data_IF_847302874071
#
_entry.id   IF_847302874071
#
_cell.length_a   1.000
_cell.length_b   1.000
_cell.length_c   1.000
_cell.angle_alpha   90.00
_cell.angle_beta   90.00
_cell.angle_gamma   90.00
#
_symmetry.space_group_name_H-M   'P 1'
#
loop_
_entity.id
_entity.type
_entity.pdbx_description
1 polymer ?
#
# COMPACT_ATOMS: atom_id res chain seq x y z
N UNK A 1 7.72 19.10 26.77
CA UNK A 1 7.47 18.17 26.36
C UNK A 1 6.63 18.24 24.91
N UNK A 2 7.04 18.27 23.63
CA UNK A 2 6.09 18.13 22.91
C UNK A 2 5.26 17.20 22.91
N UNK A 3 3.72 17.71 22.83
CA UNK A 3 2.76 16.81 22.46
C UNK A 3 2.53 16.34 21.04
N UNK A 4 2.41 15.28 20.67
CA UNK A 4 1.85 14.65 19.67
C UNK A 4 0.23 14.70 19.37
N UNK A 5 -0.15 15.04 18.00
CA UNK A 5 -1.75 14.95 18.35
C UNK A 5 -2.38 13.76 17.15
N UNK A 6 -2.90 13.13 17.41
CA UNK A 6 -4.02 12.13 16.70
C UNK A 6 -5.30 12.26 17.18
N UNK A 7 -6.27 12.74 16.26
CA UNK A 7 -7.82 13.27 16.22
C UNK A 7 -8.09 11.61 16.62
N UNK A 8 -9.20 11.55 17.52
CA UNK A 8 -10.15 10.86 18.14
C UNK A 8 -10.65 9.90 17.37
N UNK A 9 -10.82 9.62 16.27
CA UNK A 9 -11.29 8.79 15.38
C UNK A 9 -10.09 7.11 15.61
N UNK A 10 -10.52 6.01 15.92
CA UNK A 10 -10.19 5.02 15.69
C UNK A 10 -9.19 5.15 14.49
N UNK A 11 -8.01 4.86 15.01
CA UNK A 11 -6.90 4.11 13.81
C UNK A 11 -7.10 3.50 13.09
N UNK A 12 -8.34 2.97 12.47
CA UNK A 12 -8.58 1.95 11.43
C UNK A 12 -7.79 2.31 10.51
N UNK A 13 -7.07 1.33 10.20
CA UNK A 13 -5.90 1.26 9.15
C UNK A 13 -6.00 1.79 8.08
N UNK A 14 -5.11 2.29 7.57
CA UNK A 14 -4.94 2.52 6.46
C UNK A 14 -5.00 2.22 5.29
N UNK A 15 -6.08 2.42 4.34
CA UNK A 15 -6.38 1.84 3.25
C UNK A 15 -5.85 2.54 2.17
N UNK A 16 -5.39 2.12 1.15
CA UNK A 16 -4.96 1.89 0.11
C UNK A 16 -5.58 1.14 -0.95
N UNK A 17 -6.40 1.81 -1.73
CA UNK A 17 -7.49 0.81 -2.80
C UNK A 17 -6.64 1.64 -4.52
N UNK A 18 -5.97 0.96 -5.00
CA UNK A 18 -5.38 1.64 -6.31
C UNK A 18 -5.94 0.90 -7.32
N UNK A 19 -6.56 1.73 -8.35
CA UNK A 19 -6.68 1.50 -9.51
C UNK A 19 -5.78 2.11 -11.01
N UNK A 20 -5.21 0.75 -11.94
CA UNK A 20 -4.62 0.94 -12.39
C UNK A 20 -5.61 0.66 -13.55
N UNK A 21 -6.00 1.54 -14.78
CA UNK A 21 -7.28 1.24 -15.72
C UNK A 21 -6.03 0.62 -17.03
N UNK A 22 -5.50 0.14 -17.66
CA UNK A 22 -4.95 -0.25 -19.18
C UNK A 22 -5.59 -0.13 -20.25
N UNK A 23 -5.14 0.39 -21.46
CA UNK A 23 -6.09 0.54 -22.34
C UNK A 23 -5.87 -1.12 -23.29
N UNK A 24 -6.46 -1.42 -24.43
CA UNK A 24 -6.61 -2.58 -24.89
C UNK A 24 -5.25 -2.88 -26.18
N UNK A 25 -4.82 -1.51 -26.29
CA UNK A 25 -3.76 -1.50 -27.22
C UNK A 25 -2.51 -0.90 -26.59
N UNK A 26 -1.64 -1.92 -26.85
CA UNK A 26 -0.21 -1.77 -26.66
C UNK A 26 0.51 -1.24 -25.76
N UNK A 27 0.98 -1.52 -24.69
CA UNK A 27 1.82 -0.97 -23.66
C UNK A 27 2.88 -0.02 -25.01
N UNK A 28 2.84 0.98 -25.28
CA UNK A 28 4.17 1.62 -25.68
C UNK A 28 4.90 2.43 -24.40
N UNK A 29 5.61 2.03 -24.06
CA UNK A 29 6.66 2.65 -23.11
C UNK A 29 7.67 4.09 -23.66
N UNK A 30 7.16 5.00 -23.18
CA UNK A 30 7.77 6.21 -24.32
C UNK A 30 8.57 6.42 -23.02
N UNK A 31 10.31 6.42 -23.93
CA UNK A 31 11.50 6.54 -22.98
C UNK A 31 11.69 7.42 -22.24
N UNK A 32 11.90 7.72 -20.99
CA UNK A 32 12.24 8.51 -20.13
C UNK A 32 13.66 8.05 -19.62
N UNK A 33 14.51 8.83 -19.70
CA UNK A 33 16.16 9.07 -19.92
C UNK A 33 16.40 8.79 -18.37
N UNK A 34 16.45 7.05 -18.05
CA UNK A 34 17.18 6.92 -16.68
C UNK A 34 18.78 8.03 -16.85
N UNK A 35 19.21 8.84 -15.59
CA UNK A 35 20.26 8.66 -14.97
C UNK A 35 20.73 7.82 -14.44
N UNK A 36 22.33 7.38 -14.62
CA UNK A 36 22.59 6.66 -13.97
C UNK A 36 23.45 6.85 -12.25
N UNK A 37 22.60 6.20 -11.87
CA UNK A 37 23.24 5.56 -10.42
C UNK A 37 23.84 4.64 -10.32
N UNK A 38 25.83 4.77 -9.79
CA UNK A 38 26.20 3.77 -10.08
C UNK A 38 26.52 3.38 -8.56
N UNK A 39 26.27 2.08 -8.14
CA UNK A 39 26.12 2.00 -7.08
C UNK A 39 27.12 0.64 -6.97
N UNK A 40 28.30 0.83 -6.44
CA UNK A 40 29.56 -0.38 -5.67
C UNK A 40 28.64 -0.71 -4.65
N UNK A 41 28.45 -2.18 -4.78
CA UNK A 41 29.30 -3.57 -3.88
C UNK A 41 28.94 -4.44 -4.43
N UNK A 42 29.98 -5.17 -4.82
CA UNK A 42 29.74 -7.21 -4.87
C UNK A 42 29.88 -7.27 -3.80
N UNK A 43 29.23 -8.36 -3.37
CA UNK A 43 29.18 -9.27 -2.30
C UNK A 43 28.44 -10.48 -2.88
N UNK A 44 28.85 -11.74 -3.57
CA UNK A 44 28.54 -12.63 -3.83
C UNK A 44 28.97 -14.02 -2.62
N UNK A 45 27.65 -14.34 -2.25
CA UNK A 45 27.76 -15.39 -1.78
C UNK A 45 26.07 -16.24 -2.45
N UNK A 46 26.63 -17.25 -3.04
CA UNK A 46 25.97 -18.52 -3.21
C UNK A 46 25.49 -19.13 -1.80
N UNK A 47 24.40 -19.24 -2.40
CA UNK A 47 23.24 -20.29 -1.32
C UNK A 47 21.75 -20.25 -1.18
N UNK A 48 21.07 -21.13 -1.77
CA UNK A 48 19.94 -21.78 -2.44
C UNK A 48 18.63 -20.20 -1.86
N UNK A 49 18.40 -19.59 -2.82
CA UNK A 49 17.94 -18.22 -3.16
C UNK A 49 16.04 -18.72 -3.10
N UNK A 50 15.58 -18.20 -1.95
CA UNK A 50 14.11 -18.69 -2.03
C UNK A 50 14.01 -17.24 -2.16
N UNK A 51 12.55 -16.18 -3.03
CA UNK A 51 12.50 -15.49 -3.64
C UNK A 51 12.98 -14.41 -2.31
N UNK A 52 13.94 -13.39 -2.54
CA UNK A 52 14.44 -12.28 -1.71
C UNK A 52 14.73 -11.02 -2.31
N UNK A 53 13.60 -10.56 -1.75
CA UNK A 53 13.82 -8.90 -2.12
C UNK A 53 14.44 -8.07 -1.51
N UNK A 54 15.43 -7.29 -2.11
CA UNK A 54 16.34 -6.47 -2.12
C UNK A 54 15.42 -5.43 -0.90
N UNK A 55 14.97 -5.12 0.31
CA UNK A 55 14.91 -4.49 0.98
C UNK A 55 15.20 -3.31 1.12
N UNK A 56 16.74 -2.93 1.12
CA UNK A 56 17.28 -1.68 0.89
C UNK A 56 16.41 -1.07 -0.50
N UNK A 57 16.66 -1.37 -1.51
CA UNK A 57 15.82 -1.19 -2.88
C UNK A 57 14.55 -0.73 -2.26
N UNK A 58 13.60 -1.53 -1.89
CA UNK A 58 12.28 -1.40 -1.81
C UNK A 58 11.76 -0.28 -0.55
N UNK A 59 13.04 -0.45 0.36
CA UNK A 59 12.44 0.79 1.14
C UNK A 59 12.99 2.43 0.53
N UNK A 60 14.47 2.42 -0.36
CA UNK A 60 14.38 3.63 -1.07
C UNK A 60 13.65 3.92 -1.94
N UNK A 61 12.94 2.93 -2.64
CA UNK A 61 11.84 3.26 -3.80
C UNK A 61 10.38 3.86 -2.72
N UNK A 62 9.72 3.03 -1.54
CA UNK A 62 8.91 3.62 -1.17
C UNK A 62 8.95 5.37 -0.57
N UNK A 63 10.17 5.51 -0.18
CA UNK A 63 10.44 6.90 0.03
C UNK A 63 10.67 7.75 -0.95
N UNK A 64 11.14 7.51 -2.22
CA UNK A 64 10.73 8.27 -3.06
C UNK A 64 9.67 8.29 -3.94
N UNK A 65 8.69 7.21 -3.36
CA UNK A 65 7.42 7.36 -3.95
C UNK A 65 6.89 8.35 -3.03
N UNK A 66 6.93 8.06 -1.72
CA UNK A 66 6.37 9.11 -0.75
C UNK A 66 6.98 10.45 -0.81
N UNK A 67 7.94 11.11 -1.62
CA UNK A 67 8.14 12.47 -2.07
C UNK A 67 7.58 12.99 -2.91
N UNK A 68 7.48 11.58 -3.97
CA UNK A 68 7.09 12.11 -5.31
C UNK A 68 5.62 12.38 -5.29
N UNK A 69 4.44 11.86 -4.18
CA UNK A 69 3.16 11.81 -4.29
C UNK A 69 2.90 13.15 -3.28
N UNK A 70 3.86 13.09 -2.17
CA UNK A 70 3.41 14.40 -1.50
C UNK A 70 3.98 15.36 -2.59
N UNK A 71 4.63 15.85 -2.82
CA UNK A 71 5.31 16.74 -4.02
C UNK A 71 3.67 17.39 -5.19
N UNK A 72 3.10 16.32 -5.67
CA UNK A 72 2.15 16.03 -6.29
C UNK A 72 0.93 16.62 -5.87
N UNK A 73 0.52 16.40 -4.66
CA UNK A 73 -0.53 17.19 -3.74
C UNK A 73 -0.28 18.35 -2.88
N UNK A 74 0.30 18.99 -3.06
CA UNK A 74 0.73 20.38 -2.87
C UNK A 74 0.31 20.71 -1.40
N UNK A 75 0.80 19.63 -0.29
CA UNK A 75 0.44 20.13 1.09
C UNK A 75 -0.71 19.41 1.55
N UNK A 76 -1.23 18.85 0.92
CA UNK A 76 -3.07 18.62 1.30
C UNK A 76 -2.40 17.11 2.30
N UNK A 77 -3.16 16.47 2.85
CA UNK A 77 -2.93 15.24 3.85
C UNK A 77 -3.01 14.32 2.81
N UNK A 78 -1.50 13.32 2.95
CA UNK A 78 -1.66 12.02 1.75
C UNK A 78 -1.97 11.14 3.23
N UNK A 79 -2.35 9.62 2.25
CA UNK A 79 -2.67 8.46 3.06
C UNK A 79 -2.37 7.61 1.59
N UNK A 80 -1.21 6.78 1.51
CA UNK A 80 -0.74 5.46 0.78
C UNK A 80 -0.49 4.02 1.19
N UNK A 81 -0.40 3.34 0.36
CA UNK A 81 0.31 2.12 0.69
C UNK A 81 1.35 1.45 -0.21
N UNK A 82 2.60 1.74 0.21
CA UNK A 82 3.38 1.43 -0.88
C UNK A 82 3.62 -0.25 -1.03
N UNK A 83 3.02 -0.76 -0.26
CA UNK A 83 2.88 -2.18 -0.10
C UNK A 83 2.19 -2.49 -1.04
N UNK A 84 1.33 -1.81 -1.08
CA UNK A 84 -0.31 -2.05 -2.20
C UNK A 84 -0.06 -1.59 -3.56
N UNK A 85 0.79 -0.83 -3.61
CA UNK A 85 1.51 0.08 -5.04
C UNK A 85 2.14 -1.29 -5.46
N UNK A 86 3.19 -1.52 -4.57
CA UNK A 86 4.54 -2.89 -5.18
C UNK A 86 3.55 -4.05 -5.23
N UNK A 87 2.52 -4.19 -5.17
CA UNK A 87 1.77 -5.72 -5.44
C UNK A 87 1.12 -5.24 -6.71
N UNK A 88 0.67 -4.31 -7.12
CA UNK A 88 -0.49 -4.06 -8.07
C UNK A 88 1.14 -3.49 -9.48
N UNK A 89 2.11 -3.01 -9.18
CA UNK A 89 3.30 -3.09 -9.92
C UNK A 89 3.60 -4.61 -10.40
N UNK A 90 3.89 -5.16 -8.87
CA UNK A 90 4.10 -7.15 -9.37
C UNK A 90 3.79 -7.78 -10.28
N UNK A 91 1.97 -7.55 -10.23
CA UNK A 91 1.52 -7.74 -11.16
C UNK A 91 1.13 -7.56 -12.62
N UNK A 92 1.59 -6.09 -12.68
CA UNK A 92 2.00 -5.40 -13.72
C UNK A 92 3.41 -6.09 -14.57
N UNK A 93 4.30 -6.40 -13.61
CA UNK A 93 5.55 -7.09 -14.54
C UNK A 93 5.24 -8.58 -14.54
N UNK A 94 4.55 -9.20 -14.11
CA UNK A 94 4.24 -10.57 -14.66
C UNK A 94 3.80 -10.92 -15.96
N UNK A 95 2.90 -9.30 -16.24
CA UNK A 95 2.54 -9.34 -17.99
C UNK A 95 3.61 -8.86 -18.90
N UNK A 96 4.39 -7.94 -18.31
CA UNK A 96 5.32 -7.38 -18.92
C UNK A 96 6.10 -8.66 -19.76
N UNK A 97 6.97 -7.89 -20.38
CA UNK A 97 8.34 -8.37 -21.31
C UNK A 97 9.33 -7.52 -21.59
N UNK A 98 10.70 -8.31 -21.82
CA UNK A 98 11.56 -7.06 -22.69
C UNK A 98 11.93 -5.71 -21.69
N UNK A 99 12.23 -4.81 -21.84
CA UNK A 99 12.47 -3.90 -21.01
C UNK A 99 11.85 -3.13 -19.63
N UNK A 100 10.01 -2.85 -20.37
CA UNK A 100 9.32 -2.57 -19.14
C UNK A 100 9.08 -3.76 -18.27
N UNK A 101 9.42 -5.14 -18.43
CA UNK A 101 9.30 -6.39 -17.31
C UNK A 101 11.31 -6.18 -16.27
N UNK A 102 12.30 -5.11 -16.99
CA UNK A 102 13.39 -5.30 -16.33
C UNK A 102 13.08 -3.87 -15.42
N UNK A 103 12.12 -2.74 -15.79
CA UNK A 103 12.43 -1.29 -15.48
C UNK A 103 11.48 -2.27 -14.21
N UNK A 104 10.91 -2.80 -14.30
CA UNK A 104 9.61 -3.08 -13.14
C UNK A 104 10.27 -3.81 -11.86
N UNK A 105 11.12 -4.81 -12.40
CA UNK A 105 11.58 -5.90 -11.74
C UNK A 105 12.94 -5.19 -10.48
N UNK A 106 13.48 -4.11 -11.20
CA UNK A 106 14.76 -3.05 -10.82
C UNK A 106 14.01 -2.47 -9.88
N UNK A 107 12.61 -1.91 -10.29
CA UNK A 107 11.94 -1.15 -8.72
C UNK A 107 11.22 -1.84 -7.85
N UNK A 108 11.32 -3.17 -8.21
CA UNK A 108 11.01 -3.98 -6.89
C UNK A 108 12.00 -4.57 -6.04
N UNK A 109 13.06 -4.53 -6.59
CA UNK A 109 13.91 -5.22 -5.52
C UNK A 109 14.18 -6.82 -6.41
N UNK A 110 13.33 -6.98 -7.10
CA UNK A 110 13.27 -9.10 -7.48
C UNK A 110 12.87 -9.25 -9.28
N UNK A 111 13.44 -10.35 -9.72
CA UNK A 111 12.50 -10.45 -10.40
C UNK A 111 11.74 -11.84 -10.09
N UNK A 112 11.70 -12.17 -9.04
CA UNK A 112 10.77 -13.33 -8.69
C UNK A 112 9.45 -12.65 -7.79
N UNK A 113 9.21 -11.79 -8.05
CA UNK A 113 7.62 -11.06 -7.46
C UNK A 113 6.60 -11.83 -6.80
N UNK A 114 6.27 -13.30 -7.59
CA UNK A 114 5.09 -13.63 -7.52
C UNK A 114 5.74 -14.46 -5.88
N UNK A 115 6.77 -15.32 -6.10
CA UNK A 115 7.13 -15.81 -4.68
C UNK A 115 7.43 -15.05 -3.38
N UNK A 116 7.76 -13.80 -3.68
CA UNK A 116 7.98 -12.56 -2.69
C UNK A 116 6.12 -12.23 -2.49
N UNK A 117 5.35 -12.24 -2.85
CA UNK A 117 4.02 -12.07 -3.04
C UNK A 117 3.08 -12.83 -2.13
N UNK A 118 3.32 -14.38 -2.56
CA UNK A 118 2.76 -15.26 -2.13
C UNK A 118 3.56 -15.62 -0.22
N UNK A 119 4.84 -15.32 -0.37
CA UNK A 119 5.32 -15.33 1.18
C UNK A 119 4.99 -14.41 1.92
N UNK A 120 4.63 -13.05 1.34
CA UNK A 120 4.39 -11.97 2.36
C UNK A 120 2.33 -12.19 2.44
N UNK A 121 1.79 -12.58 1.65
CA UNK A 121 0.73 -12.79 1.55
C UNK A 121 0.35 -14.49 3.01
N UNK A 122 1.41 -15.09 2.91
CA UNK A 122 1.42 -16.24 3.99
C UNK A 122 1.45 -15.40 5.44
N UNK A 123 2.88 -14.60 5.50
CA UNK A 123 3.40 -14.05 6.48
C UNK A 123 2.39 -13.24 7.46
N UNK A 124 1.49 -12.25 6.44
CA UNK A 124 0.48 -11.24 7.45
C UNK A 124 -0.60 -11.99 7.37
N UNK A 125 -0.74 -13.76 7.36
CA UNK A 125 -2.10 -14.45 8.07
C UNK A 125 -1.63 -14.46 9.49
N UNK A 126 -0.29 -14.35 10.16
CA UNK A 126 0.28 -14.26 11.43
C UNK A 126 0.47 -13.21 12.12
N UNK A 127 -0.19 -12.05 11.68
CA UNK A 127 -0.79 -10.37 12.09
C UNK A 127 -2.23 -10.50 12.32
N UNK A 128 -2.96 -11.67 11.96
CA UNK A 128 -4.78 -11.93 12.04
C UNK A 128 -4.71 -12.42 14.05
N UNK A 129 -5.18 -12.04 14.48
CA UNK A 129 -5.68 -12.93 15.62
C UNK A 129 -6.80 -12.69 16.26
N UNK A 130 -7.67 -13.71 16.75
CA UNK A 130 -8.90 -13.43 17.23
C UNK A 130 -9.12 -13.85 18.99
N UNK A 131 -7.78 -13.36 19.49
CA UNK A 131 -7.94 -13.25 21.16
C UNK A 131 -8.65 -12.30 21.20
N UNK A 132 -9.31 -12.74 21.79
CA UNK A 132 -10.87 -11.72 22.35
C UNK A 132 -10.04 -11.94 24.11
N UNK A 133 -8.79 -11.97 24.56
CA UNK A 133 -8.28 -12.01 26.04
C UNK A 133 -8.25 -10.68 26.23
N UNK A 134 -7.35 -9.80 25.17
CA UNK A 134 -7.59 -7.91 25.54
C UNK A 134 -8.66 -7.27 25.04
N UNK A 135 -9.57 -7.88 24.55
CA UNK A 135 -11.22 -7.33 23.95
C UNK A 135 -10.64 -6.95 22.49
N UNK A 136 -8.94 -6.89 21.99
CA UNK A 136 -8.76 -6.30 20.69
C UNK A 136 -8.87 -7.62 19.33
N UNK A 137 -9.40 -7.52 18.46
CA UNK A 137 -9.18 -8.03 17.00
C UNK A 137 -8.31 -7.83 16.15
N UNK A 138 -7.00 -8.32 15.92
CA UNK A 138 -6.28 -7.91 14.57
C UNK A 138 -6.74 -8.34 13.46
N UNK A 139 -6.60 -7.85 12.43
CA UNK A 139 -6.91 -7.81 10.96
C UNK A 139 -5.89 -6.95 10.34
N UNK A 140 -5.02 -7.87 9.73
CA UNK A 140 -4.49 -7.34 8.48
C UNK A 140 -4.88 -8.20 6.78
N UNK A 141 -5.45 -7.60 5.97
CA UNK A 141 -5.57 -7.88 4.55
C UNK A 141 -5.39 -6.99 3.55
N UNK A 142 -4.76 -8.29 2.61
CA UNK A 142 -4.27 -7.59 1.34
C UNK A 142 -5.21 -8.30 0.41
N UNK A 143 -6.28 -8.07 -0.99
CA UNK A 143 -6.73 -8.31 -1.46
C UNK A 143 -6.39 -7.34 -2.99
N UNK A 144 -6.24 -8.42 -3.75
CA UNK A 144 -6.32 -8.08 -5.58
C UNK A 144 -7.39 -8.39 -6.46
N UNK A 145 -7.79 -7.92 -7.56
CA UNK A 145 -8.22 -8.10 -8.31
C UNK A 145 -7.72 -7.58 -9.94
N UNK A 146 -8.10 -8.84 -10.71
CA UNK A 146 -7.67 -8.25 -12.11
C UNK A 146 -9.12 -8.58 -13.35
N UNK A 147 -9.55 -7.25 -13.32
CA UNK A 147 -11.23 -6.76 -14.46
C UNK A 147 -10.54 -7.04 -15.58
N UNK A 148 -10.75 -7.81 -16.54
CA UNK A 148 -10.73 -8.15 -18.25
C UNK A 148 -11.68 -7.75 -18.71
N UNK A 149 -11.86 -6.96 -19.99
CA UNK A 149 -12.95 -7.06 -20.60
C UNK A 149 -13.24 -8.21 -21.48
N UNK A 150 -14.86 -8.26 -21.54
CA UNK A 150 -15.34 -9.36 -22.17
C UNK A 150 -14.42 -9.84 -23.82
N UNK A 151 -14.41 -8.99 -24.30
CA UNK A 151 -13.34 -9.60 -25.90
C UNK A 151 -11.83 -9.49 -25.62
N UNK A 152 -11.49 -9.62 -24.22
CA UNK A 152 -10.28 -10.63 -24.43
C UNK A 152 -10.06 -11.59 -23.26
N UNK A 153 -8.64 -12.25 -23.05
CA UNK A 153 -8.45 -13.63 -23.31
C UNK A 153 -7.07 -13.43 -22.52
N UNK A 154 -6.97 -13.69 -21.16
CA UNK A 154 -5.88 -13.59 -20.65
C UNK A 154 -4.53 -14.83 -21.06
N UNK A 155 -3.73 -14.62 -20.86
CA UNK A 155 -3.01 -15.86 -21.37
C UNK A 155 -2.32 -16.32 -19.75
N UNK A 156 -2.84 -17.70 -20.05
CA UNK A 156 -3.14 -18.83 -18.77
C UNK A 156 -1.76 -18.34 -18.07
N UNK A 157 -0.65 -18.67 -18.18
CA UNK A 157 0.42 -17.79 -17.38
C UNK A 157 0.30 -16.99 -16.43
N UNK A 158 -0.05 -16.02 -17.04
CA UNK A 158 -0.17 -14.42 -16.63
C UNK A 158 -1.53 -14.92 -15.49
N UNK A 159 -2.34 -15.49 -16.12
CA UNK A 159 -3.46 -15.53 -14.97
C UNK A 159 -3.16 -16.64 -13.80
N UNK A 160 -2.63 -17.36 -13.75
CA UNK A 160 -2.06 -18.66 -13.15
C UNK A 160 -0.75 -17.74 -11.90
N UNK A 161 -0.02 -16.79 -12.86
CA UNK A 161 0.76 -15.81 -11.92
C UNK A 161 -0.30 -14.93 -10.79
N UNK A 162 -1.19 -14.03 -11.26
CA UNK A 162 -1.72 -13.50 -10.53
C UNK A 162 -2.92 -14.35 -9.53
N UNK A 163 -3.04 -15.05 -9.90
CA UNK A 163 -3.80 -16.06 -9.08
C UNK A 163 -3.56 -16.89 -7.53
N UNK A 164 -2.29 -17.53 -8.12
CA UNK A 164 -1.67 -18.53 -7.47
C UNK A 164 -0.84 -17.57 -6.70
N UNK A 165 0.25 -16.81 -7.31
CA UNK A 165 1.27 -15.78 -6.20
C UNK A 165 0.39 -14.82 -5.40
N UNK A 166 -0.07 -13.76 -6.77
CA UNK A 166 -0.83 -12.78 -5.69
C UNK A 166 -2.24 -13.08 -4.90
N UNK A 167 -2.94 -14.21 -5.03
CA UNK A 167 -4.39 -14.42 -4.48
C UNK A 167 -5.32 -13.49 -4.99
N UNK A 168 -5.30 -12.78 -6.42
CA UNK A 168 -5.73 -11.94 -7.35
C UNK A 168 -7.07 -12.73 -7.56
N UNK A 169 -8.40 -11.81 -7.13
CA UNK A 169 -9.37 -12.12 -7.98
C UNK A 169 -9.63 -11.89 -9.50
N UNK A 170 -9.91 -12.92 -10.67
CA UNK A 170 -9.81 -12.84 -11.95
C UNK A 170 -11.18 -12.74 -12.26
N UNK A 171 -11.69 -11.47 -13.03
CA UNK A 171 -13.29 -11.53 -13.44
C UNK A 171 -13.16 -10.34 -14.62
N UNK A 172 -14.27 -11.21 -15.41
CA UNK A 172 -14.49 -10.43 -17.40
C UNK A 172 -15.80 -9.42 -17.11
N UNK A 173 -15.36 -8.16 -17.35
CA UNK A 173 -16.72 -7.27 -17.32
C UNK A 173 -16.41 -6.27 -18.50
N UNK A 174 -17.23 -5.94 -19.07
CA UNK A 174 -18.13 -5.06 -19.97
C UNK A 174 -16.99 -3.60 -19.47
N UNK A 175 -16.49 -3.24 -20.25
CA UNK A 175 -16.00 -1.80 -19.40
C UNK A 175 -16.47 -0.40 -20.45
N UNK A 176 -17.36 -1.07 -21.65
CA UNK A 176 -18.29 -0.33 -22.13
C UNK A 176 -19.19 0.52 -21.87
N UNK A 177 -19.73 -1.07 -20.56
CA UNK A 177 -20.62 -0.54 -19.52
C UNK A 177 -19.84 0.22 -18.33
N UNK A 178 -19.78 1.41 -18.19
CA UNK A 178 -18.39 2.11 -17.76
C UNK A 178 -18.98 1.87 -15.96
N UNK A 179 -20.79 2.34 -16.03
CA UNK A 179 -21.40 2.59 -14.86
C UNK A 179 -21.86 1.34 -13.85
N UNK A 180 -21.80 -0.12 -14.30
CA UNK A 180 -21.84 -1.04 -14.33
C UNK A 180 -21.02 -1.79 -13.96
N UNK A 181 -19.74 -1.29 -14.56
CA UNK A 181 -18.50 -2.06 -14.41
C UNK A 181 -17.66 -0.89 -13.16
N UNK A 182 -18.18 -0.27 -12.74
CA UNK A 182 -17.34 0.74 -11.65
C UNK A 182 -18.37 0.23 -10.52
N UNK A 183 -19.71 0.09 -10.84
CA UNK A 183 -20.40 -0.47 -9.17
C UNK A 183 -19.80 -2.05 -9.18
N UNK A 184 -19.29 -2.82 -9.87
CA UNK A 184 -19.20 -3.96 -9.51
C UNK A 184 -17.61 -3.86 -8.66
N UNK A 185 -16.71 -3.25 -9.28
CA UNK A 185 -14.85 -2.75 -8.53
C UNK A 185 -15.30 -2.18 -7.55
N UNK A 186 -16.39 -1.49 -7.34
CA UNK A 186 -16.60 -0.42 -6.26
C UNK A 186 -17.15 -1.42 -4.75
N UNK A 187 -18.14 -2.10 -5.38
CA UNK A 187 -18.61 -3.33 -4.26
C UNK A 187 -17.42 -4.10 -4.11
N UNK A 188 -16.40 -4.77 -4.72
CA UNK A 188 -15.19 -5.48 -4.48
C UNK A 188 -14.45 -4.88 -3.42
N UNK A 189 -14.14 -3.44 -3.37
CA UNK A 189 -13.09 -2.29 -2.64
C UNK A 189 -14.29 -2.23 -1.43
N UNK A 190 -15.49 -2.29 -1.82
CA UNK A 190 -16.45 -1.71 -0.27
C UNK A 190 -16.13 -2.87 0.78
N UNK A 191 -16.36 -4.30 0.11
CA UNK A 191 -16.26 -5.70 0.83
C UNK A 191 -14.87 -5.81 1.42
N UNK A 192 -13.62 -5.56 0.88
CA UNK A 192 -12.07 -6.07 1.12
C UNK A 192 -11.75 -4.54 1.92
N UNK A 193 -12.50 -3.85 2.25
CA UNK A 193 -12.21 -3.04 2.53
C UNK A 193 -13.01 -2.52 4.34
N UNK A 194 -13.60 -3.58 4.45
CA UNK A 194 -15.07 -3.37 5.59
C UNK A 194 -15.75 -1.84 5.52
N UNK A 195 -16.45 -1.65 4.55
CA UNK A 195 -17.25 -0.65 3.99
C UNK A 195 -16.65 0.70 4.29
N UNK A 196 -15.05 0.80 4.56
CA UNK A 196 -14.32 2.10 5.00
C UNK A 196 -13.96 2.69 3.06
N UNK A 197 -13.82 1.86 2.29
CA UNK A 197 -13.71 2.83 0.56
C UNK A 197 -14.74 2.12 0.05
N UNK A 198 -16.58 2.73 -0.01
CA UNK A 198 -16.81 2.01 -1.13
C UNK A 198 -17.13 2.94 -2.36
N UNK A 199 -15.99 3.67 -2.58
CA UNK A 199 -15.93 3.84 -4.04
C UNK A 199 -14.37 4.38 -4.48
N UNK A 200 -13.78 3.21 -5.60
CA UNK A 200 -12.48 3.82 -6.06
C UNK A 200 -12.17 4.30 -7.45
N UNK A 201 -13.54 3.98 -7.81
CA UNK A 201 -13.18 4.14 -9.45
C UNK A 201 -14.94 4.98 -10.04
N UNK A 202 -14.50 6.08 -10.77
CA UNK A 202 -16.03 6.42 -11.96
C UNK A 202 -15.48 6.32 -13.16
N UNK A 203 -16.80 6.22 -13.51
CA UNK A 203 -17.04 6.38 -15.02
C UNK A 203 -16.07 6.67 -15.89
N UNK A 204 -15.61 7.90 -15.54
CA UNK A 204 -15.04 9.11 -16.26
C UNK A 204 -13.89 8.29 -16.71
N UNK A 205 -12.90 7.23 -15.68
CA UNK A 205 -11.43 6.61 -15.77
C UNK A 205 -11.87 5.35 -16.56
N UNK A 206 -12.52 4.48 -17.09
CA UNK A 206 -12.92 3.72 -18.05
C UNK A 206 -13.68 3.89 -18.62
N UNK A 207 -13.62 3.04 -20.45
CA UNK A 207 -13.82 3.68 -21.06
C UNK A 207 -13.95 1.83 -22.23
N UNK A 208 -14.64 2.14 -23.44
CA UNK A 208 -14.77 0.42 -24.64
C UNK A 208 -13.43 0.74 -25.06
N UNK A 209 -12.40 1.23 -24.56
CA UNK A 209 -10.68 0.93 -25.12
C UNK A 209 -10.09 0.44 -24.24
N UNK A 210 -10.61 0.35 -22.21
CA UNK A 210 -10.14 0.09 -21.28
C UNK A 210 -10.01 -1.70 -21.65
N UNK A 211 -9.01 -2.16 -21.76
CA UNK A 211 -9.04 -3.34 -21.19
C UNK A 211 -8.66 -4.65 -20.08
N UNK A 212 -7.96 -3.46 -19.15
CA UNK A 212 -7.76 -4.40 -17.98
C UNK A 212 -7.93 -3.60 -17.01
N UNK A 213 -7.91 -3.82 -16.49
CA UNK A 213 -8.16 -2.96 -14.69
C UNK A 213 -7.07 -3.80 -13.53
N UNK A 214 -6.42 -3.14 -12.91
CA UNK A 214 -5.97 -4.17 -11.80
C UNK A 214 -6.84 -3.12 -10.33
N UNK A 215 -6.79 -3.83 -9.65
CA UNK A 215 -7.31 -3.05 -8.25
C UNK A 215 -6.74 -3.89 -6.93
N UNK A 216 -6.41 -2.73 -5.82
CA UNK A 216 -5.54 -3.60 -5.03
C UNK A 216 -6.09 -3.25 -4.11
N UNK A 217 -6.12 -3.45 -2.54
CA UNK A 217 -6.83 -3.14 -0.94
C UNK A 217 -6.17 -3.74 -0.31
N UNK A 218 -5.68 -2.83 0.84
CA UNK A 218 -5.13 -2.92 2.01
C UNK A 218 -5.89 -2.63 3.10
N UNK A 219 -6.52 -3.55 4.04
CA UNK A 219 -7.23 -3.40 5.83
C UNK A 219 -6.51 -3.80 6.63
N UNK A 220 -6.32 -2.85 7.65
CA UNK A 220 -5.63 -2.95 8.77
C UNK A 220 -6.49 -2.49 10.16
N UNK A 221 -6.45 -3.35 10.82
CA UNK A 221 -7.22 -3.44 12.01
C UNK A 221 -6.35 -3.80 13.20
N UNK A 222 -6.53 -3.19 14.34
CA UNK A 222 -5.60 -3.99 15.47
C UNK A 222 -5.50 -2.63 16.90
N UNK A 223 -6.03 -3.76 18.10
CA UNK A 223 -6.05 -2.49 19.57
C UNK A 223 -4.30 -2.19 19.14
N UNK A 224 -3.95 -1.76 20.50
CA UNK A 224 -2.90 -1.01 21.07
C UNK A 224 -2.23 -1.75 21.85
N UNK A 225 -0.92 -2.57 21.74
CA UNK A 225 -0.51 -2.84 23.06
C UNK A 225 -0.06 -2.17 24.15
N UNK A 226 -0.30 -2.85 25.23
CA UNK A 226 -0.14 -2.05 26.60
C UNK A 226 -1.30 -0.85 26.71
N UNK A 227 -1.09 0.15 27.88
CA UNK A 227 -1.84 0.47 28.38
C UNK A 227 -2.42 1.60 27.16
N UNK A 228 -4.02 1.37 27.69
CA UNK A 228 -4.80 2.83 25.90
C UNK A 228 -3.92 4.64 26.55
N UNK A 229 -4.39 4.82 25.31
CA UNK A 229 -4.29 6.14 25.59
C UNK A 229 -5.12 7.36 26.26
N UNK A 230 -4.29 8.19 26.69
CA UNK A 230 -5.28 9.13 27.56
C UNK A 230 -5.54 10.25 26.64
N UNK A 231 -6.64 11.00 26.46
CA UNK A 231 -7.58 11.55 25.55
C UNK A 231 -7.13 12.63 26.74
N UNK A 232 -6.86 13.82 26.12
CA UNK A 232 -7.04 14.95 27.10
C UNK A 232 -8.54 15.76 27.52
N UNK A 233 -9.07 16.30 28.56
CA UNK A 233 -9.95 16.57 28.66
C UNK A 233 -10.28 17.96 28.11
N UNK A 234 -9.64 18.85 27.98
CA UNK A 234 -9.73 20.12 27.00
C UNK A 234 -8.83 20.23 26.05
N UNK A 235 -9.67 20.60 25.21
CA UNK A 235 -9.35 21.20 23.69
C UNK A 235 -8.05 22.39 23.95
N UNK A 236 -6.89 21.64 22.65
CA UNK A 236 -5.84 22.76 22.88
C UNK A 236 -5.69 23.17 20.89
N UNK A 237 -5.07 24.01 20.93
CA UNK A 237 -4.94 24.60 19.58
C UNK A 237 -4.15 23.86 18.46
N UNK A 238 -4.42 23.48 17.57
CA UNK A 238 -3.91 22.84 16.31
C UNK A 238 -3.76 23.57 14.96
N UNK A 239 -2.17 23.74 15.00
CA UNK A 239 -2.17 24.26 13.45
C UNK A 239 -2.91 25.95 13.16
N UNK A 240 -3.77 26.23 12.18
CA UNK A 240 -4.14 27.18 11.96
C UNK A 240 -5.76 27.24 12.46
N UNK A 241 -5.67 27.19 14.02
CA UNK A 241 -6.65 27.79 15.16
C UNK A 241 -8.06 26.26 15.41
N UNK A 242 -7.54 25.31 14.65
CA UNK A 242 -8.31 24.07 14.72
C UNK A 242 -8.24 24.07 15.88
N UNK A 243 -9.27 23.45 17.25
CA UNK A 243 -9.02 22.82 18.50
C UNK A 243 -9.59 21.38 18.49
N UNK A 244 -8.67 21.01 18.88
CA UNK A 244 -8.92 19.29 19.49
C UNK A 244 -8.28 18.66 20.66
N UNK A 245 -8.72 17.75 20.75
CA UNK A 245 -8.35 17.05 22.04
C UNK A 245 -7.08 16.28 21.77
N UNK A 246 -5.98 16.30 22.62
CA UNK A 246 -4.71 15.60 22.70
C UNK A 246 -5.05 14.27 23.29
N UNK A 247 -4.14 13.11 22.67
CA UNK A 247 -4.05 11.39 23.33
C UNK A 247 -2.73 11.82 23.60
N UNK A 248 -2.33 10.90 24.96
CA UNK A 248 -0.65 11.05 25.31
C UNK A 248 -0.73 10.02 25.95
N UNK A 249 0.35 9.20 25.38
CA UNK A 249 0.86 7.83 26.54
C UNK A 249 2.09 8.03 27.26
N UNK A 250 2.03 6.97 28.19
CA UNK A 250 3.40 6.72 28.82
C UNK A 250 4.02 4.98 28.51
N UNK A 251 5.16 5.40 28.16
CA UNK A 251 6.29 4.45 27.27
C UNK A 251 6.20 4.18 26.32
N UNK A 252 6.06 4.46 25.74
CA UNK A 252 6.36 4.83 24.05
C UNK A 252 7.95 4.62 23.81
N UNK A 253 8.55 4.02 22.93
CA UNK A 253 10.08 4.29 22.32
C UNK A 253 9.92 6.03 22.01
N UNK A 254 10.90 6.60 21.94
CA UNK A 254 11.01 7.68 21.87
C UNK A 254 12.58 7.77 21.34
N UNK A 255 12.48 8.95 20.05
CA UNK A 255 13.74 8.91 19.50
C UNK A 255 13.60 10.66 19.13
N UNK A 256 14.94 10.89 19.18
CA UNK A 256 15.07 12.15 18.99
C UNK A 256 16.85 12.88 17.93
N UNK A 257 16.41 13.66 17.47
CA UNK A 257 17.72 13.48 16.15
C UNK A 257 17.59 15.34 16.14
N UNK A 258 18.64 15.99 15.31
CA UNK A 258 18.81 16.96 14.74
C UNK A 258 17.52 17.79 13.29
N UNK A 259 17.18 16.55 13.29
CA UNK A 259 16.08 16.54 12.04
C UNK A 259 14.84 16.46 12.44
N UNK A 260 14.53 15.19 13.64
CA UNK A 260 13.32 15.21 13.45
C UNK A 260 13.07 14.34 14.66
N UNK A 261 11.70 14.41 15.97
CA UNK A 261 11.73 13.45 16.83
C UNK A 261 10.41 12.67 16.13
N UNK A 262 10.36 11.34 16.75
CA UNK A 262 9.97 10.45 16.73
C UNK A 262 9.65 9.71 18.10
N UNK A 263 8.26 8.59 17.69
CA UNK A 263 7.87 7.70 18.59
C UNK A 263 7.09 6.45 17.93
N UNK A 264 7.42 5.16 18.43
CA UNK A 264 7.14 4.06 17.91
C UNK A 264 6.23 3.42 18.70
N UNK A 265 4.75 3.04 18.79
CA UNK A 265 4.16 2.56 19.95
C UNK A 265 3.32 0.58 19.30
N UNK A 266 3.75 0.01 19.88
CA UNK A 266 3.23 -1.30 19.41
C UNK A 266 1.90 -1.42 19.09
N UNK A 267 1.28 -2.24 18.24
CA UNK A 267 -0.08 -3.06 18.20
C UNK A 267 0.00 -4.38 18.73
N UNK A 268 -1.38 -4.85 19.19
CA UNK A 268 -1.43 -5.95 20.04
C UNK A 268 -1.04 -7.33 19.11
N UNK A 269 -1.04 -7.20 17.85
CA UNK A 269 -0.09 -8.46 16.88
C UNK A 269 1.18 -8.01 16.51
N UNK A 270 1.81 -7.40 16.96
CA UNK A 270 3.12 -7.03 16.76
C UNK A 270 3.48 -6.04 15.76
N UNK A 271 2.62 -5.33 15.19
CA UNK A 271 3.18 -4.18 14.59
C UNK A 271 3.10 -3.41 15.07
N UNK A 272 4.02 -1.92 14.30
CA UNK A 272 4.10 -1.13 15.15
C UNK A 272 3.75 0.62 14.22
N UNK A 273 3.44 1.64 14.87
CA UNK A 273 2.62 2.73 14.69
C UNK A 273 4.19 3.54 14.81
N UNK A 274 4.52 4.06 13.90
CA UNK A 274 5.48 4.98 13.94
C UNK A 274 5.18 6.66 13.62
N UNK A 275 5.23 7.24 14.58
CA UNK A 275 4.63 9.01 14.43
C UNK A 275 6.34 9.66 14.42
N UNK A 276 6.46 10.65 13.05
CA UNK A 276 7.46 11.24 12.97
C UNK A 276 7.01 12.82 12.41
N UNK A 277 7.80 13.97 13.37
CA UNK A 277 7.51 14.89 13.72
C UNK A 277 8.83 15.71 13.23
N UNK A 278 9.27 16.27 11.83
CA UNK A 278 10.31 16.97 11.51
C UNK A 278 10.37 18.46 12.16
N UNK A 279 11.66 18.84 12.72
CA UNK A 279 12.50 19.88 13.01
C UNK A 279 11.50 21.36 12.56
N UNK A 280 12.05 21.21 11.35
CA UNK A 280 11.25 22.07 9.84
C UNK A 280 10.25 21.65 9.80
N UNK A 281 9.84 22.67 8.85
CA UNK A 281 8.05 22.53 8.33
C UNK A 281 8.36 22.49 6.57
N UNK A 282 9.81 22.53 6.58
CA UNK A 282 9.91 22.06 4.97
C UNK A 282 10.90 20.54 4.73
N UNK A 283 11.61 20.20 5.86
CA UNK A 283 12.10 18.78 5.64
C UNK A 283 11.22 17.51 5.66
#
# INVERSE_FOLDING_TARGET
>A
RKRLMIRKQLLIGILAAMTVALPAVGIYAGSAEASEIQSSNEDTVSGNKGASIDKAVTLQNSVKMTDQISAAVNGENIMFSPTSLNFALGMIAEGAKGETKEVLCNYLGTDDFVSYAKEYLNKIKEYNTEDESYGYKSKLKIADAVWVDNNLTLQEEFKNSVTNGFGAEVENVDFSAAEKTCGIINSWCDKNTEGLIPKIITPDLINDTTGLCLTNSLYFESGWSGEPWNVSDTEEKFGNNEKTKYMTSAGDRYYENDKATAFDREYANGLSFVGILPVDEGD
#
